data_IF_962921434450
#
_entry.id   IF_962921434450
#
_cell.length_a   1.000
_cell.length_b   1.000
_cell.length_c   1.000
_cell.angle_alpha   90.00
_cell.angle_beta   90.00
_cell.angle_gamma   90.00
#
_symmetry.space_group_name_H-M   'P 1'
#
loop_
_entity.id
_entity.type
_entity.pdbx_description
1 polymer ?
#
# COMPACT_ATOMS: atom_id res chain seq x y z
N UNK A 1 -2.78 8.83 -17.63
CA UNK A 1 -3.93 9.66 -16.47
C UNK A 1 -3.08 10.86 -15.89
N UNK A 2 -4.39 11.90 -15.38
CA UNK A 2 -3.60 12.96 -14.56
C UNK A 2 -3.40 12.48 -12.66
N UNK A 3 -2.15 13.26 -12.35
CA UNK A 3 -1.58 13.24 -11.00
C UNK A 3 -3.46 13.17 -9.68
N UNK A 4 -4.63 13.86 -10.39
CA UNK A 4 -5.38 13.67 -9.23
C UNK A 4 -6.28 12.81 -9.68
N UNK A 5 -6.36 11.96 -10.69
CA UNK A 5 -7.00 10.65 -10.98
C UNK A 5 -6.03 9.74 -10.20
N UNK A 6 -4.72 9.25 -10.80
CA UNK A 6 -3.71 8.58 -10.07
C UNK A 6 -4.15 8.46 -8.49
N UNK A 7 -4.04 9.82 -8.35
CA UNK A 7 -4.25 9.61 -6.36
C UNK A 7 -5.85 9.15 -6.22
N UNK A 8 -6.96 9.72 -6.71
CA UNK A 8 -8.36 8.98 -6.33
C UNK A 8 -8.09 7.61 -6.33
N UNK A 9 -7.76 6.91 -7.36
CA UNK A 9 -7.77 5.08 -7.70
C UNK A 9 -6.73 4.61 -6.58
N UNK A 10 -5.28 5.44 -5.76
CA UNK A 10 -4.46 5.24 -5.57
C UNK A 10 -5.20 4.76 -4.00
N UNK A 11 -6.23 5.58 -3.79
CA UNK A 11 -6.74 6.15 -2.23
C UNK A 11 -5.95 7.02 -1.72
N UNK A 12 -5.58 8.12 -2.29
CA UNK A 12 -4.64 9.08 -1.39
C UNK A 12 -4.40 10.37 -2.43
N UNK A 13 -3.88 11.29 -1.42
CA UNK A 13 -3.95 12.57 -2.18
C UNK A 13 -2.99 12.92 -2.87
N UNK A 14 -2.92 13.98 -3.71
CA UNK A 14 -1.71 14.34 -4.64
C UNK A 14 -0.52 14.88 -4.25
N UNK A 15 -0.61 15.33 -2.35
CA UNK A 15 0.55 15.55 -1.83
C UNK A 15 1.05 14.40 -1.69
N UNK A 16 0.60 13.39 -1.42
CA UNK A 16 1.36 11.64 -1.03
C UNK A 16 2.06 11.51 -2.25
N UNK A 17 1.11 11.50 -3.52
CA UNK A 17 2.12 11.48 -4.56
C UNK A 17 3.26 12.13 -4.91
N UNK A 18 3.13 13.33 -4.64
CA UNK A 18 4.46 14.40 -4.67
C UNK A 18 5.59 13.91 -3.74
N UNK A 19 4.99 13.80 -2.57
CA UNK A 19 5.89 12.93 -1.69
C UNK A 19 6.48 11.93 -2.16
N UNK A 20 6.17 10.90 -2.39
CA UNK A 20 6.75 9.64 -2.83
C UNK A 20 7.99 9.89 -4.30
N UNK A 21 7.11 10.94 -5.47
CA UNK A 21 8.03 10.94 -6.43
C UNK A 21 8.85 11.76 -5.64
N UNK A 22 9.10 12.71 -4.94
CA UNK A 22 10.42 13.41 -4.33
C UNK A 22 11.14 12.63 -3.66
N UNK A 23 10.85 11.66 -2.45
CA UNK A 23 11.56 10.59 -1.80
C UNK A 23 12.42 9.73 -3.05
N UNK A 24 11.86 9.98 -4.03
CA UNK A 24 12.44 8.53 -5.18
C UNK A 24 11.97 7.84 -4.94
N UNK A 25 10.72 7.21 -4.39
CA UNK A 25 10.05 6.11 -4.25
C UNK A 25 9.37 5.74 -5.75
N UNK A 26 8.42 6.90 -6.29
CA UNK A 26 7.37 7.01 -7.34
C UNK A 26 8.61 7.38 -8.33
N UNK A 27 8.87 6.53 -9.28
CA UNK A 27 9.21 7.23 -10.51
C UNK A 27 8.56 8.47 -11.34
N UNK A 28 9.29 9.69 -11.67
CA UNK A 28 8.31 10.62 -12.38
C UNK A 28 7.79 10.21 -13.92
N UNK A 29 6.27 9.85 -13.99
CA UNK A 29 5.80 9.78 -15.25
C UNK A 29 6.78 10.63 -16.48
N UNK A 30 6.32 9.73 -17.78
CA UNK A 30 6.93 10.82 -18.86
C UNK A 30 5.98 11.62 -19.17
N UNK A 31 6.14 12.62 -19.88
CA UNK A 31 4.96 14.00 -20.12
C UNK A 31 4.57 13.46 -22.05
N UNK A 32 3.48 14.25 -21.96
CA UNK A 32 2.90 13.85 -22.96
C UNK A 32 3.54 15.20 -24.46
N UNK A 33 3.32 15.01 -25.36
CA UNK A 33 3.54 15.94 -26.28
C UNK A 33 3.40 17.17 -25.84
N UNK A 34 2.43 17.69 -25.03
CA UNK A 34 1.71 18.61 -24.84
C UNK A 34 2.52 19.40 -23.60
N UNK A 35 2.89 17.96 -23.12
CA UNK A 35 4.44 18.65 -21.62
C UNK A 35 3.69 18.56 -20.41
N UNK A 36 2.84 17.87 -20.14
CA UNK A 36 1.86 17.13 -19.48
C UNK A 36 2.29 15.94 -18.50
N UNK A 37 2.54 15.53 -17.56
CA UNK A 37 2.72 14.26 -17.16
C UNK A 37 1.49 13.55 -16.96
N UNK A 38 1.54 12.27 -17.63
CA UNK A 38 1.11 11.11 -18.10
C UNK A 38 1.60 9.89 -17.63
N UNK A 39 0.03 9.38 -16.02
CA UNK A 39 0.27 8.36 -15.22
C UNK A 39 0.09 7.40 -15.95
N UNK A 40 0.40 6.04 -15.71
CA UNK A 40 -0.17 4.88 -16.13
C UNK A 40 -0.26 4.09 -15.41
N UNK A 41 -0.96 3.02 -15.08
CA UNK A 41 -1.12 2.21 -14.59
C UNK A 41 -0.11 1.01 -13.65
N UNK A 42 1.43 0.86 -14.41
CA UNK A 42 2.36 0.95 -13.30
C UNK A 42 2.60 1.96 -12.60
N UNK A 43 2.51 3.14 -12.31
CA UNK A 43 2.67 3.57 -11.36
C UNK A 43 1.40 3.99 -10.46
N UNK A 44 0.12 3.51 -10.98
CA UNK A 44 -0.79 3.28 -9.53
C UNK A 44 -0.18 2.24 -8.88
N UNK A 45 0.02 0.75 -9.72
CA UNK A 45 0.49 -0.61 -8.93
C UNK A 45 1.60 -0.19 -8.60
N UNK A 46 3.04 0.67 -8.05
CA UNK A 46 3.87 0.88 -7.71
C UNK A 46 3.27 1.78 -6.18
N UNK A 47 2.31 2.87 -6.74
CA UNK A 47 2.03 3.57 -5.46
C UNK A 47 1.40 2.94 -4.32
N UNK A 48 0.45 2.30 -4.91
CA UNK A 48 -0.39 0.78 -3.60
C UNK A 48 0.67 0.21 -3.03
N UNK A 49 1.47 -0.61 -3.92
CA UNK A 49 2.91 -1.44 -3.49
C UNK A 49 3.44 -0.32 -2.19
N UNK A 50 3.81 0.60 -2.23
CA UNK A 50 4.39 1.50 -1.51
C UNK A 50 3.53 1.90 -0.46
N UNK A 51 2.13 1.90 -0.30
CA UNK A 51 1.27 2.59 0.64
C UNK A 51 1.05 1.43 1.17
N UNK A 52 0.95 0.11 0.91
CA UNK A 52 0.77 -0.98 1.51
C UNK A 52 2.06 -1.48 2.58
N UNK A 53 3.17 -0.96 1.89
CA UNK A 53 4.63 -1.09 3.13
C UNK A 53 4.64 -0.58 4.05
N UNK A 54 4.55 0.74 3.67
CA UNK A 54 4.06 2.01 4.87
C UNK A 54 2.92 1.35 5.66
N UNK A 55 2.08 0.85 5.82
CA UNK A 55 0.83 0.66 6.07
C UNK A 55 1.63 -0.10 7.35
N UNK A 56 2.28 -1.32 6.80
CA UNK A 56 3.24 -2.16 7.93
C UNK A 56 4.21 -1.77 8.47
N UNK A 57 5.02 -0.18 8.46
CA UNK A 57 5.57 0.46 9.11
C UNK A 57 7.03 -0.02 8.15
N UNK A 58 7.24 0.04 7.54
CA UNK A 58 8.68 -0.48 6.85
C UNK A 58 8.80 1.10 6.42
N UNK A 59 10.50 1.05 6.66
CA UNK A 59 10.80 2.41 6.32
C UNK A 59 11.10 2.67 4.92
N UNK A 60 11.08 4.30 4.59
CA UNK A 60 11.69 4.03 3.18
C UNK A 60 12.95 3.65 2.43
N UNK A 61 13.74 3.46 3.04
CA UNK A 61 15.22 2.99 2.91
C UNK A 61 14.55 0.86 2.56
N UNK A 62 14.06 0.45 3.20
CA UNK A 62 13.36 -1.13 3.03
C UNK A 62 12.74 -1.01 1.79
N UNK A 63 11.70 0.13 1.58
CA UNK A 63 10.79 -0.31 0.36
C UNK A 63 12.15 0.43 -0.59
N UNK A 64 12.72 1.11 -0.57
CA UNK A 64 13.73 1.46 -2.20
C UNK A 64 14.60 0.46 -2.34
N UNK A 65 14.85 -0.41 -1.40
CA UNK A 65 15.74 -2.34 -1.31
C UNK A 65 14.81 -3.21 -2.07
N UNK A 66 13.48 -2.98 -1.83
CA UNK A 66 12.47 -3.72 -2.34
C UNK A 66 12.19 -3.44 -4.01
N UNK A 67 12.03 -2.09 -4.30
CA UNK A 67 11.99 -1.43 -5.54
C UNK A 67 12.76 -1.71 -6.45
N UNK A 68 14.46 -1.78 -5.63
CA UNK A 68 15.88 -1.83 -6.61
C UNK A 68 15.82 -2.99 -6.88
N UNK A 69 15.36 -3.93 -6.30
CA UNK A 69 15.32 -5.67 -6.50
C UNK A 69 14.03 -5.99 -7.39
N UNK A 70 12.88 -5.03 -7.66
CA UNK A 70 11.64 -5.30 -8.48
C UNK A 70 12.26 -4.46 -10.21
N UNK A 71 12.85 -3.62 -9.48
CA UNK A 71 12.97 -2.82 -11.14
C UNK A 71 14.62 -3.59 -12.16
N UNK A 72 15.74 -4.08 -10.88
CA UNK A 72 16.89 -4.15 -11.58
C UNK A 72 17.26 -5.32 -11.05
N UNK A 73 16.61 -6.15 -10.55
CA UNK A 73 17.28 -7.15 -9.47
C UNK A 73 18.38 -7.17 -9.07
N UNK A 74 18.37 -6.00 -8.38
CA UNK A 74 20.00 -4.93 -7.99
C UNK A 74 19.93 -5.59 -6.12
N UNK A 75 20.96 -6.25 -5.80
CA UNK A 75 20.90 -6.38 -4.11
C UNK A 75 21.28 -7.77 -3.98
N UNK A 76 22.02 -8.01 -2.60
CA UNK A 76 21.78 -9.69 -2.65
C UNK A 76 20.73 -10.30 -2.04
N UNK A 77 20.26 -11.30 -3.03
CA UNK A 77 18.78 -12.03 -2.47
C UNK A 77 19.02 -12.81 -1.41
N UNK A 78 19.88 -12.70 -0.09
CA UNK A 78 20.26 -13.03 1.17
C UNK A 78 19.82 -12.09 1.62
N UNK A 79 19.91 -10.50 1.79
CA UNK A 79 19.28 -9.44 2.48
C UNK A 79 17.90 -9.60 1.88
N UNK A 80 17.24 -9.45 0.56
CA UNK A 80 16.03 -9.38 0.66
C UNK A 80 15.56 -10.29 0.74
N UNK A 81 15.50 -11.78 0.52
CA UNK A 81 15.19 -12.22 1.35
C UNK A 81 14.91 -12.69 2.85
N UNK A 82 15.70 -12.29 3.61
CA UNK A 82 15.79 -11.84 5.24
C UNK A 82 14.67 -10.63 5.16
N UNK A 83 14.19 -9.44 4.44
CA UNK A 83 13.68 -8.42 4.53
C UNK A 83 12.42 -8.87 4.08
N UNK A 84 12.10 -10.28 3.21
CA UNK A 84 10.34 -10.50 2.73
C UNK A 84 9.95 -11.32 4.10
N UNK A 85 11.26 -11.94 4.72
CA UNK A 85 10.55 -13.16 5.58
C UNK A 85 10.21 -12.33 6.86
N UNK A 86 11.02 -11.20 7.49
CA UNK A 86 10.40 -10.80 8.62
C UNK A 86 9.17 -9.81 8.24
N UNK A 87 8.76 -9.12 7.26
CA UNK A 87 7.63 -8.18 6.65
C UNK A 87 6.58 -9.42 6.43
N UNK A 88 6.42 -10.65 5.54
CA UNK A 88 5.61 -11.67 5.53
C UNK A 88 5.24 -12.39 6.64
N UNK A 89 5.91 -12.41 7.89
CA UNK A 89 5.57 -13.00 9.08
C UNK A 89 4.78 -11.62 9.95
N UNK A 90 5.07 -10.19 9.85
CA UNK A 90 4.11 -9.08 10.08
C UNK A 90 3.02 -9.25 9.40
N UNK A 91 2.95 -9.32 8.15
CA UNK A 91 1.59 -9.58 7.18
C UNK A 91 0.83 -10.41 7.84
N UNK A 92 1.24 -11.48 8.13
CA UNK A 92 0.25 -12.89 8.55
C UNK A 92 -0.32 -12.62 10.00
N UNK A 93 0.57 -11.83 10.87
CA UNK A 93 -0.18 -11.71 12.01
C UNK A 93 -1.32 -10.62 12.31
N UNK A 94 -0.89 -9.87 11.01
CA UNK A 94 -1.87 -8.60 10.85
C UNK A 94 -3.54 -9.22 10.99
N UNK A 95 -2.99 -10.25 8.98
CA UNK A 95 -4.45 -11.18 8.81
C UNK A 95 -5.21 -11.34 10.11
N UNK A 96 -4.38 -12.32 10.63
CA UNK A 96 -5.09 -12.95 12.13
C UNK A 96 -5.09 -11.85 13.03
N UNK A 97 -5.05 -10.47 13.50
CA UNK A 97 -5.59 -9.79 14.46
C UNK A 97 -6.80 -9.13 13.89
N UNK A 98 -6.86 -8.93 12.40
CA UNK A 98 -7.86 -8.13 11.37
C UNK A 98 -8.97 -9.22 11.63
N UNK A 99 -8.68 -10.86 11.22
CA UNK A 99 -9.77 -11.84 11.63
C UNK A 99 -10.46 -11.94 13.11
N UNK A 100 -9.82 -11.91 13.76
CA UNK A 100 -10.16 -11.67 14.91
C UNK A 100 -11.07 -10.36 15.28
N UNK A 101 -10.28 -9.28 15.11
CA UNK A 101 -11.14 -8.08 14.94
C UNK A 101 -12.65 -8.19 14.95
N UNK A 102 -12.59 -9.25 13.33
CA UNK A 102 -13.82 -8.92 12.37
C UNK A 102 -15.06 -10.13 13.17
N UNK A 103 -14.37 -10.86 13.47
CA UNK A 103 -15.21 -11.79 14.12
C UNK A 103 -16.11 -11.37 15.49
N UNK A 104 -14.89 -10.13 16.43
CA UNK A 104 -15.54 -9.33 17.13
C UNK A 104 -17.04 -8.57 16.71
N UNK A 105 -16.36 -7.85 15.89
CA UNK A 105 -17.68 -6.81 15.24
C UNK A 105 -18.88 -7.73 14.71
N UNK A 106 -18.47 -8.85 13.71
CA UNK A 106 -19.75 -9.59 13.32
C UNK A 106 -20.59 -10.33 14.65
N UNK A 107 -20.07 -10.46 15.80
CA UNK A 107 -20.49 -10.71 17.18
C UNK A 107 -21.31 -9.89 17.86
N UNK A 108 -20.95 -8.52 17.59
CA UNK A 108 -21.63 -7.41 18.02
C UNK A 108 -22.86 -7.37 17.03
N UNK A 109 -22.64 -7.03 16.02
CA UNK A 109 -23.85 -7.25 15.33
C UNK A 109 -24.54 -8.20 15.13
N UNK A 110 -24.51 -9.47 15.72
CA UNK A 110 -25.78 -10.13 15.93
C UNK A 110 -26.65 -9.48 17.09
N UNK A 111 -25.33 -9.18 18.39
CA UNK A 111 -26.48 -8.79 19.26
C UNK A 111 -27.39 -7.57 19.31
N UNK A 112 -26.60 -6.94 18.39
CA UNK A 112 -27.35 -5.69 18.07
C UNK A 112 -28.77 -5.71 17.67
N UNK A 113 -28.64 -6.72 16.44
CA UNK A 113 -29.60 -7.38 15.66
C UNK A 113 -31.01 -7.95 16.66
N UNK A 114 -30.19 -9.25 17.49
CA UNK A 114 -31.00 -9.78 18.50
C UNK A 114 -31.77 -8.83 19.63
N UNK A 115 -31.01 -7.84 19.90
CA UNK A 115 -31.60 -6.50 20.53
C UNK A 115 -32.75 -5.99 19.80
N UNK A 116 -32.90 -5.79 19.07
CA UNK A 116 -33.63 -5.03 17.82
C UNK A 116 -35.08 -5.91 18.10
N UNK A 117 -34.91 -6.99 17.53
CA UNK A 117 -35.80 -8.42 17.42
C UNK A 117 -36.46 -8.27 18.69
N UNK A 118 -35.85 -8.32 19.93
CA UNK A 118 -36.90 -8.27 21.36
C UNK A 118 -37.35 -7.11 21.54
N UNK A 119 -36.91 -5.91 21.06
CA UNK A 119 -37.51 -4.84 21.53
C UNK A 119 -38.74 -4.52 20.75
N UNK A 120 -38.96 -5.02 19.81
CA UNK A 120 -39.75 -5.18 18.30
C UNK A 120 -41.22 -6.08 19.70
#
# INVERSE_FOLDING_TARGET
>A
MKIGELAQIAQCTVETVRYYEKAGLLPAPARTVANYRSYSNAQVDRLRFIRNCRALDMTHEEIRTLLGFIDQSTGDCGVVNQLLDEHIAHVDVRIDELSQLKQQLSELRQRCESEQAMDA
#
